data_IF_316251491009
#
_entry.id   IF_316251491009
#
_cell.length_a   1.000
_cell.length_b   1.000
_cell.length_c   1.000
_cell.angle_alpha   90.00
_cell.angle_beta   90.00
_cell.angle_gamma   90.00
#
_symmetry.space_group_name_H-M   'P 1'
#
loop_
_entity.id
_entity.type
_entity.pdbx_description
1 polymer ?
#
# COMPACT_ATOMS: atom_id res chain seq x y z
N UNK A 1 -14.25 -12.08 4.25
CA UNK A 1 -13.14 -11.87 4.30
C UNK A 1 -12.42 -11.79 5.95
N UNK A 2 -11.47 -12.23 5.69
CA UNK A 2 -10.50 -11.45 6.61
C UNK A 2 -9.74 -10.79 6.57
N UNK A 3 -9.10 -9.64 7.46
CA UNK A 3 -8.27 -8.59 6.89
C UNK A 3 -6.91 -9.23 6.07
N UNK A 4 -6.50 -10.39 6.81
CA UNK A 4 -5.18 -10.65 5.72
C UNK A 4 -6.03 -10.98 4.43
N UNK A 5 -7.15 -11.67 4.20
CA UNK A 5 -7.39 -11.94 3.33
C UNK A 5 -7.68 -10.50 2.10
N UNK A 6 -8.65 -9.71 2.77
CA UNK A 6 -8.56 -8.34 1.74
C UNK A 6 -7.46 -7.83 1.87
N UNK A 7 -5.90 -7.34 2.31
CA UNK A 7 -4.70 -7.12 1.95
C UNK A 7 -4.50 -7.96 0.51
N UNK A 8 -4.11 -9.15 0.85
CA UNK A 8 -3.75 -9.97 0.16
C UNK A 8 -4.17 -9.56 -1.49
N UNK A 9 -6.12 -9.11 -1.69
CA UNK A 9 -6.77 -9.41 -2.95
C UNK A 9 -6.49 -7.78 -3.32
N UNK A 10 -6.46 -6.65 -2.10
CA UNK A 10 -6.26 -5.48 -2.79
C UNK A 10 -4.87 -4.55 -3.13
N UNK A 11 -3.80 -5.94 -2.71
CA UNK A 11 -2.60 -5.44 -2.70
C UNK A 11 -1.99 -4.60 -1.96
N UNK A 12 -2.66 -4.23 -0.68
CA UNK A 12 -1.98 -3.38 0.49
C UNK A 12 -1.74 -3.93 1.73
N UNK A 13 -1.33 -3.26 2.32
CA UNK A 13 -0.93 -3.52 4.44
C UNK A 13 -2.23 -4.22 5.15
N UNK A 14 -1.85 -4.99 6.03
CA UNK A 14 -3.32 -5.26 6.55
C UNK A 14 -3.35 -4.11 7.90
N UNK A 15 -2.45 -3.65 8.19
CA UNK A 15 -2.96 -2.30 8.65
C UNK A 15 -3.44 -0.72 8.24
N UNK A 16 -3.47 -0.85 6.54
CA UNK A 16 -4.49 0.10 5.57
C UNK A 16 -5.81 -0.42 5.98
N UNK A 17 -6.07 -1.64 5.91
CA UNK A 17 -7.28 -2.40 6.04
C UNK A 17 -7.79 -2.02 7.19
N UNK A 18 -6.84 -2.53 8.55
CA UNK A 18 -7.60 -1.95 9.48
C UNK A 18 -7.98 -0.61 10.43
N UNK A 19 -7.47 0.07 9.13
CA UNK A 19 -7.61 1.25 9.35
C UNK A 19 -8.60 1.75 8.71
N UNK A 20 -9.13 1.48 6.96
CA UNK A 20 -10.22 1.65 6.34
C UNK A 20 -11.77 0.94 7.34
N UNK A 21 -11.30 -0.13 7.60
CA UNK A 21 -12.30 -1.13 8.75
C UNK A 21 -12.92 -0.42 9.49
N UNK A 22 -11.59 0.73 10.65
CA UNK A 22 -12.68 1.45 11.50
C UNK A 22 -14.07 2.65 11.07
N UNK A 23 -13.89 2.50 9.47
CA UNK A 23 -15.25 3.56 9.44
C UNK A 23 -16.28 2.66 8.18
N UNK A 24 -16.21 1.49 8.42
CA UNK A 24 -16.95 0.35 8.03
C UNK A 24 -18.41 0.51 8.77
N UNK A 25 -19.55 0.41 7.81
CA UNK A 25 -20.82 0.58 8.77
C UNK A 25 -20.71 -1.10 9.44
N UNK A 26 -22.16 -0.95 10.20
CA UNK A 26 -22.38 -2.63 11.46
C UNK A 26 -22.85 -3.39 9.81
N UNK A 27 -23.01 -3.83 9.27
CA UNK A 27 -23.51 -4.58 8.43
C UNK A 27 -22.38 -5.33 7.61
N UNK A 28 -21.22 -4.08 7.61
CA UNK A 28 -19.94 -4.49 6.60
C UNK A 28 -19.33 -5.21 7.32
N UNK A 29 -19.03 -5.36 8.44
CA UNK A 29 -18.22 -5.55 9.71
C UNK A 29 -18.49 -6.90 10.38
N UNK A 30 -18.17 -7.60 10.51
CA UNK A 30 -18.24 -8.91 11.94
C UNK A 30 -17.11 -8.89 12.51
N UNK A 31 -17.56 -9.83 13.73
CA UNK A 31 -15.96 -10.57 14.56
C UNK A 31 -16.49 -11.76 15.13
N UNK A 32 -16.48 -12.79 14.70
CA UNK A 32 -16.24 -13.75 14.49
C UNK A 32 -15.16 -14.56 15.32
N UNK A 33 -15.02 -15.52 16.46
CA UNK A 33 -14.22 -16.38 17.32
C UNK A 33 -12.97 -14.92 17.40
N UNK A 34 -13.53 -14.04 17.36
CA UNK A 34 -12.31 -12.25 18.28
C UNK A 34 -11.43 -12.43 16.92
N UNK A 35 -11.92 -13.27 15.22
CA UNK A 35 -11.50 -12.09 14.40
C UNK A 35 -12.79 -11.59 13.60
N UNK A 36 -12.27 -10.27 12.83
CA UNK A 36 -12.80 -10.01 12.22
C UNK A 36 -12.95 -10.22 10.32
N UNK A 37 -13.99 -9.68 10.31
CA UNK A 37 -14.47 -10.98 8.60
C UNK A 37 -15.24 -9.04 8.09
N UNK A 38 -14.72 -8.48 7.21
CA UNK A 38 -15.32 -7.81 6.26
C UNK A 38 -16.48 -8.25 5.23
N UNK A 39 -17.49 -7.95 4.81
CA UNK A 39 -18.29 -8.04 4.10
C UNK A 39 -17.89 -7.59 2.75
N UNK A 40 -18.27 -8.36 1.33
CA UNK A 40 -18.09 -8.30 -0.03
C UNK A 40 -18.23 -6.86 -0.13
N UNK A 41 -19.31 -5.90 0.37
CA UNK A 41 -19.58 -4.61 0.09
C UNK A 41 -18.64 -3.46 1.14
N UNK A 42 -17.91 -3.97 1.98
CA UNK A 42 -17.06 -3.59 3.09
C UNK A 42 -15.67 -3.81 2.44
N UNK A 43 -15.47 -4.57 1.21
CA UNK A 43 -14.35 -4.64 0.59
C UNK A 43 -14.72 -3.62 -0.60
N UNK A 44 -15.94 -3.46 -1.07
CA UNK A 44 -15.54 -2.33 -2.32
C UNK A 44 -15.25 -0.68 -1.74
N UNK A 45 -16.29 -0.90 -0.65
CA UNK A 45 -15.96 0.43 0.21
C UNK A 45 -14.17 0.49 0.67
N UNK A 46 -13.65 -0.29 0.89
CA UNK A 46 -12.36 -0.13 1.20
C UNK A 46 -11.48 0.14 -0.02
N UNK A 47 -12.02 -0.68 -1.31
CA UNK A 47 -11.67 -0.30 -2.52
C UNK A 47 -11.28 1.02 -2.75
N UNK A 48 -12.46 1.39 -2.87
CA UNK A 48 -13.42 3.12 -3.42
C UNK A 48 -12.55 3.81 -2.71
N UNK A 49 -11.95 3.69 -1.44
CA UNK A 49 -11.42 5.05 -0.97
C UNK A 49 -10.01 4.93 -0.62
N UNK A 50 -9.13 3.71 -1.40
CA UNK A 50 -7.87 3.64 -2.02
C UNK A 50 -7.46 4.21 -3.23
N UNK A 51 -8.24 4.22 -3.83
CA UNK A 51 -8.57 4.95 -5.11
C UNK A 51 -9.17 6.53 -4.90
N UNK A 52 -8.37 7.68 -5.33
CA UNK A 52 -9.24 8.78 -5.56
C UNK A 52 -9.43 8.98 -7.09
N UNK A 53 -10.59 9.10 -7.51
CA UNK A 53 -11.47 9.08 -8.76
C UNK A 53 -10.79 10.38 -9.60
N UNK A 54 -9.75 11.12 -9.21
CA UNK A 54 -8.87 12.22 -9.61
C UNK A 54 -8.26 11.79 -10.31
N UNK A 55 -7.35 10.23 -10.15
CA UNK A 55 -6.23 9.79 -10.00
C UNK A 55 -6.57 8.89 -11.55
N UNK A 56 -6.15 9.11 -12.97
CA UNK A 56 -5.87 8.48 -13.89
C UNK A 56 -5.50 6.82 -13.96
N UNK A 57 -5.98 5.95 -14.77
CA UNK A 57 -5.67 5.23 -14.78
C UNK A 57 -3.96 4.10 -14.89
N UNK A 58 -2.98 5.62 -15.07
CA UNK A 58 -1.39 5.40 -15.27
C UNK A 58 -1.31 5.79 -13.68
N UNK A 59 -1.91 5.86 -13.08
CA UNK A 59 -1.36 6.90 -11.70
C UNK A 59 -0.15 6.12 -11.00
N UNK A 60 -0.96 4.57 -10.37
CA UNK A 60 0.02 3.43 -9.82
C UNK A 60 1.33 3.12 -10.42
N UNK A 61 1.26 3.22 -11.94
CA UNK A 61 2.34 3.27 -13.03
C UNK A 61 3.53 4.51 -13.32
N UNK A 62 2.70 5.40 -12.89
CA UNK A 62 3.79 7.03 -12.81
C UNK A 62 4.58 6.87 -11.56
N UNK A 63 4.08 6.44 -10.66
CA UNK A 63 4.38 6.39 -8.83
C UNK A 63 5.41 5.40 -9.03
N UNK A 64 5.43 4.28 -9.38
CA UNK A 64 6.26 3.23 -9.33
C UNK A 64 7.36 3.74 -10.31
N UNK A 65 7.48 4.16 -11.31
CA UNK A 65 8.12 4.64 -12.39
C UNK A 65 9.44 5.31 -11.85
N UNK A 66 8.46 6.60 -10.91
CA UNK A 66 9.32 7.67 -10.07
C UNK A 66 10.45 7.42 -8.92
N UNK A 67 9.80 6.40 -7.93
CA UNK A 67 10.24 5.59 -7.24
C UNK A 67 11.47 4.76 -7.98
N UNK A 68 11.55 3.67 -8.33
CA UNK A 68 12.50 3.18 -8.85
C UNK A 68 13.63 4.01 -9.60
N UNK A 69 13.04 5.02 -9.88
CA UNK A 69 13.73 6.18 -10.96
C UNK A 69 14.76 6.58 -9.61
N UNK A 70 14.56 7.11 -8.29
CA UNK A 70 14.88 7.82 -7.41
C UNK A 70 15.75 6.48 -6.20
N UNK A 71 15.56 4.86 -6.22
CA UNK A 71 15.99 4.21 -5.74
C UNK A 71 17.50 4.06 -6.71
N UNK A 72 17.29 3.93 -7.90
CA UNK A 72 18.85 4.28 -8.96
C UNK A 72 19.48 5.38 -8.79
N UNK A 73 18.95 6.29 -8.42
CA UNK A 73 19.56 7.75 -8.00
C UNK A 73 21.00 7.53 -6.87
N UNK A 74 19.75 6.73 -5.72
CA UNK A 74 20.22 6.66 -4.44
C UNK A 74 21.37 5.40 -4.35
N UNK A 75 21.63 4.45 -5.26
CA UNK A 75 21.98 3.86 -5.12
C UNK A 75 24.00 3.99 -6.22
N UNK A 76 23.32 4.85 -7.53
CA UNK A 76 24.59 5.47 -7.54
C UNK A 76 25.36 6.65 -7.12
N UNK A 77 24.86 7.60 -5.74
CA UNK A 77 24.88 8.36 -5.07
C UNK A 77 26.10 7.62 -4.19
N UNK A 78 25.37 6.84 -3.46
CA UNK A 78 26.23 5.59 -2.27
C UNK A 78 27.31 5.17 -2.96
N UNK A 79 27.29 4.95 -4.34
CA UNK A 79 28.67 3.99 -4.52
C UNK A 79 29.87 5.32 -5.33
N UNK A 80 29.23 6.01 -5.33
CA UNK A 80 30.19 7.47 -5.67
C UNK A 80 30.74 8.07 -4.69
N UNK A 81 29.88 8.10 -3.06
CA UNK A 81 29.95 8.84 -1.72
C UNK A 81 31.62 7.36 -1.71
N UNK A 82 30.85 6.19 -1.68
CA UNK A 82 32.07 4.74 -1.33
C UNK A 82 34.15 5.12 -2.43
N UNK A 83 33.47 5.41 -3.39
CA UNK A 83 34.55 5.58 -4.29
C UNK A 83 35.62 6.78 -4.09
N UNK A 84 34.74 8.10 -3.41
CA UNK A 84 35.46 9.42 -3.31
C UNK A 84 36.13 9.09 -1.82
N UNK A 85 35.93 8.53 -0.68
CA UNK A 85 36.37 8.00 0.10
C UNK A 85 37.81 6.88 0.08
N UNK A 86 37.30 6.01 -0.56
CA UNK A 86 38.22 5.06 -0.89
C UNK A 86 39.62 5.82 -1.39
N UNK A 87 39.30 6.69 -2.44
CA UNK A 87 40.67 7.36 -3.38
C UNK A 87 41.53 8.73 -2.07
N UNK A 88 40.29 8.95 -1.02
CA UNK A 88 41.25 9.86 0.36
C UNK A 88 41.98 9.05 1.13
N UNK A 89 41.92 7.55 1.07
CA UNK A 89 43.19 6.81 1.69
C UNK A 89 44.12 6.51 1.38
#
# INVERSE_FOLDING_TARGET
KTLKEVAEELGISKDLVKYHRKNLNIFQVEQEDGVYRISPSGVDEIRSRLRKDSYDATFEEKVMRRLSMLEKQQELIYELLLKALNERK
#
